data_IF_970389504986
#
_entry.id   IF_970389504986
#
_cell.length_a   1.000
_cell.length_b   1.000
_cell.length_c   1.000
_cell.angle_alpha   90.00
_cell.angle_beta   90.00
_cell.angle_gamma   90.00
#
_symmetry.space_group_name_H-M   'P 1'
#
loop_
_entity.id
_entity.type
_entity.pdbx_description
1 polymer ?
#
# COMPACT_ATOMS: atom_id res chain seq x y z
N UNK A 1 -25.34 12.61 14.59
CA UNK A 1 -24.41 13.93 15.43
C UNK A 1 -23.18 13.02 14.70
N UNK A 2 -22.60 13.56 13.50
CA UNK A 2 -21.09 13.23 12.47
C UNK A 2 -20.65 14.32 12.75
N UNK A 3 -19.25 13.15 12.82
CA UNK A 3 -17.77 14.26 12.44
C UNK A 3 -16.88 13.17 11.82
N UNK A 4 -16.75 13.62 10.31
CA UNK A 4 -15.41 13.42 9.63
C UNK A 4 -14.52 12.08 10.04
N UNK A 5 -14.11 11.43 8.80
CA UNK A 5 -13.10 10.39 8.59
C UNK A 5 -12.53 11.18 6.93
N UNK A 6 -12.25 12.15 6.81
CA UNK A 6 -12.26 12.92 5.31
C UNK A 6 -10.85 12.70 5.15
N UNK A 7 -9.91 11.84 5.41
CA UNK A 7 -8.26 12.52 4.90
C UNK A 7 -8.10 10.94 4.26
N UNK A 8 -8.39 9.53 4.42
CA UNK A 8 -8.00 8.78 3.80
C UNK A 8 -9.01 7.75 3.52
N UNK A 9 -9.22 6.40 4.84
CA UNK A 9 -9.83 5.43 4.86
C UNK A 9 -11.15 5.30 6.24
N UNK A 10 -12.50 5.02 5.90
CA UNK A 10 -12.84 4.91 7.06
C UNK A 10 -12.93 3.21 8.18
N UNK A 11 -13.21 2.94 8.92
CA UNK A 11 -12.91 1.81 9.28
C UNK A 11 -13.80 0.89 8.83
N UNK A 12 -13.73 0.18 8.06
CA UNK A 12 -14.83 -0.66 7.38
C UNK A 12 -14.70 -0.39 6.08
N UNK A 13 -13.53 0.15 5.39
CA UNK A 13 -12.79 0.38 3.83
C UNK A 13 -12.69 -1.07 3.81
N UNK A 14 -12.76 -1.73 2.35
CA UNK A 14 -12.49 -2.32 1.75
C UNK A 14 -11.52 -2.09 0.59
N UNK A 15 -10.51 -2.78 0.26
CA UNK A 15 -9.80 -2.36 -0.53
C UNK A 15 -9.68 -3.30 -2.01
N UNK A 16 -9.13 -2.98 -2.99
CA UNK A 16 -8.80 -4.35 -3.96
C UNK A 16 -7.72 -4.59 -4.03
N UNK A 17 -6.78 -5.87 -3.66
CA UNK A 17 -5.54 -6.34 -3.99
C UNK A 17 -5.48 -7.10 -5.10
N UNK A 18 -4.96 -7.30 -5.80
CA UNK A 18 -4.57 -8.09 -6.96
C UNK A 18 -2.83 -8.00 -7.41
N UNK A 19 -2.66 -9.14 -7.54
CA UNK A 19 -1.57 -9.16 -7.90
C UNK A 19 -0.34 -8.75 -8.81
N UNK A 20 0.90 -8.44 -9.04
CA UNK A 20 1.14 -7.79 -10.43
C UNK A 20 2.55 -9.36 -11.00
N UNK A 21 1.74 -9.59 -11.99
CA UNK A 21 2.20 -11.20 -12.43
C UNK A 21 3.51 -10.27 -13.72
N UNK A 22 3.95 -8.90 -13.23
CA UNK A 22 4.71 -8.53 -14.18
C UNK A 22 6.76 -8.92 -13.13
N UNK A 23 6.19 -8.86 -12.18
CA UNK A 23 7.18 -9.42 -11.45
C UNK A 23 6.89 -10.68 -10.61
N UNK A 24 8.51 -11.09 -9.66
CA UNK A 24 8.93 -12.21 -9.40
C UNK A 24 7.49 -12.59 -8.43
N UNK A 25 6.94 -13.27 -8.22
CA UNK A 25 5.55 -14.00 -7.83
C UNK A 25 6.49 -14.72 -6.41
N UNK A 26 7.46 -15.12 -6.17
CA UNK A 26 8.39 -15.21 -4.68
C UNK A 26 8.01 -14.05 -3.71
N UNK A 27 8.52 -12.77 -4.29
CA UNK A 27 7.91 -11.80 -3.45
C UNK A 27 6.36 -10.89 -2.86
N UNK A 28 5.15 -12.22 -3.95
CA UNK A 28 3.71 -11.60 -3.17
C UNK A 28 3.88 -10.17 -4.30
N UNK A 29 4.49 -9.59 -5.31
CA UNK A 29 4.37 -8.33 -5.64
C UNK A 29 2.59 -7.77 -5.94
N UNK A 30 1.71 -7.50 -5.63
CA UNK A 30 0.35 -6.53 -5.35
C UNK A 30 0.18 -5.25 -5.75
N UNK A 31 -0.98 -5.21 -6.40
CA UNK A 31 -0.95 -3.81 -6.30
C UNK A 31 -2.65 -3.78 -5.20
N UNK A 32 -2.76 -2.17 -4.91
CA UNK A 32 -3.46 -1.83 -3.89
C UNK A 32 -4.62 -0.57 -4.28
N UNK A 33 -5.81 -0.99 -4.35
CA UNK A 33 -6.83 -0.19 -5.08
C UNK A 33 -8.15 0.16 -4.00
N UNK A 34 -8.44 1.70 -4.39
CA UNK A 34 -9.53 2.24 -4.13
C UNK A 34 -10.69 2.32 -4.42
N UNK A 35 -11.57 2.39 -4.62
CA UNK A 35 -13.11 3.03 -5.68
C UNK A 35 -11.81 2.71 -7.42
N UNK A 36 -11.60 3.94 -8.23
CA UNK A 36 -10.88 4.46 -8.86
C UNK A 36 -9.90 4.78 -8.94
N UNK A 37 -9.25 4.47 -7.78
CA UNK A 37 -7.65 4.67 -7.35
C UNK A 37 -6.98 3.38 -7.23
N UNK A 38 -5.45 3.57 -7.31
CA UNK A 38 -4.50 2.54 -7.26
C UNK A 38 -3.08 3.59 -6.20
N UNK A 39 -2.47 2.90 -4.89
CA UNK A 39 -1.82 3.22 -4.28
C UNK A 39 -0.86 3.45 -5.48
N UNK A 40 0.49 4.32 -5.07
CA UNK A 40 1.81 4.17 -5.46
C UNK A 40 2.61 5.07 -4.78
N UNK A 41 3.92 4.88 -4.80
CA UNK A 41 5.14 5.47 -4.17
C UNK A 41 5.51 5.95 -5.07
N UNK A 42 6.01 7.56 -5.14
CA UNK A 42 6.75 8.57 -5.72
C UNK A 42 8.04 8.89 -4.68
N UNK A 43 8.85 9.81 -5.68
CA UNK A 43 10.04 10.43 -4.73
C UNK A 43 9.66 11.95 -5.36
N UNK A 44 9.55 12.78 -4.36
CA UNK A 44 8.74 14.42 -5.12
C UNK A 44 10.10 15.01 -5.04
N UNK A 45 9.98 16.44 -5.86
CA UNK A 45 11.14 17.15 -6.50
C UNK A 45 12.21 17.51 -5.57
N UNK A 46 11.76 17.37 -4.02
CA UNK A 46 12.70 17.63 -3.28
C UNK A 46 13.31 16.68 -2.55
N UNK A 47 12.85 15.53 -3.17
CA UNK A 47 14.02 14.21 -2.82
C UNK A 47 12.70 12.99 -1.41
N UNK A 48 11.77 13.87 -1.47
CA UNK A 48 10.71 12.91 -0.32
C UNK A 48 10.40 12.00 -0.80
N UNK A 49 10.18 10.66 -0.35
CA UNK A 49 9.18 9.66 -0.56
C UNK A 49 7.83 10.12 -0.24
N UNK A 50 6.82 9.78 -0.79
CA UNK A 50 5.63 10.04 -1.14
C UNK A 50 4.74 8.73 -1.31
N UNK A 51 3.48 8.42 -0.64
CA UNK A 51 2.40 7.53 -1.44
C UNK A 51 1.38 8.76 -1.59
N UNK A 52 0.78 8.38 -2.68
CA UNK A 52 -0.51 8.94 -3.44
C UNK A 52 -1.08 7.90 -3.99
N UNK A 53 -2.11 8.07 -4.17
CA UNK A 53 -3.40 7.72 -4.81
C UNK A 53 -3.23 8.47 -5.77
N UNK A 54 -3.26 7.28 -7.06
CA UNK A 54 -3.69 8.05 -8.50
C UNK A 54 -4.87 7.01 -9.12
N UNK A 55 -5.09 8.16 -9.81
CA UNK A 55 -6.87 7.97 -10.42
C UNK A 55 -6.47 7.14 -11.62
N UNK A 56 -6.25 5.79 -11.66
CA UNK A 56 -6.07 4.56 -12.03
C UNK A 56 -6.80 3.23 -12.34
N UNK A 57 -7.25 2.65 -13.24
CA UNK A 57 -8.07 1.08 -12.93
C UNK A 57 -6.94 0.05 -12.64
N UNK A 58 -6.72 -0.51 -11.84
CA UNK A 58 -5.80 -1.32 -11.25
C UNK A 58 -6.10 -2.75 -11.98
N UNK A 59 -7.03 -2.94 -13.25
CA UNK A 59 -7.32 -4.35 -14.06
C UNK A 59 -6.43 -3.76 -15.14
N UNK A 60 -6.59 -2.39 -15.21
CA UNK A 60 -5.48 -2.17 -16.85
C UNK A 60 -3.90 -2.21 -16.30
N UNK A 61 -3.38 -2.02 -14.89
CA UNK A 61 -2.11 -2.36 -14.21
C UNK A 61 -2.07 -3.85 -14.28
N UNK A 62 -2.84 -4.73 -13.95
CA UNK A 62 -2.53 -6.30 -13.51
C UNK A 62 -2.50 -6.65 -15.05
N UNK A 63 -2.83 -6.02 -16.13
CA UNK A 63 -2.83 -7.20 -17.50
C UNK A 63 -1.87 -6.49 -18.27
N UNK A 64 -1.53 -5.58 -17.99
CA UNK A 64 -0.13 -5.10 -18.69
C UNK A 64 0.67 -5.78 -18.33
N UNK A 65 1.95 -6.14 -19.36
CA UNK A 65 2.92 -6.27 -19.41
C UNK A 65 4.33 -5.36 -18.67
N UNK A 66 4.02 -4.12 -18.20
CA UNK A 66 4.97 -3.41 -17.46
C UNK A 66 4.64 -3.65 -16.25
N UNK A 67 6.12 -3.47 -15.77
CA UNK A 67 6.15 -4.20 -13.77
C UNK A 67 5.39 -2.97 -13.00
N UNK A 68 5.43 -2.11 -13.34
CA UNK A 68 4.73 -0.68 -12.87
C UNK A 68 5.09 -0.68 -11.02
N UNK A 69 6.32 -0.75 -10.71
CA UNK A 69 7.73 -0.68 -9.70
C UNK A 69 6.72 0.25 -8.59
N UNK A 70 6.24 1.02 -9.32
CA UNK A 70 5.69 2.55 -8.16
C UNK A 70 4.43 2.27 -7.61
N UNK A 71 3.68 1.31 -8.89
CA UNK A 71 2.47 1.06 -8.37
C UNK A 71 2.41 -0.17 -7.04
N UNK A 72 3.37 -0.91 -6.82
CA UNK A 72 4.07 -2.58 -6.41
C UNK A 72 4.20 -2.20 -5.09
N UNK A 73 3.74 -3.12 -4.20
CA UNK A 73 4.01 -3.72 -3.20
C UNK A 73 4.74 -5.47 -3.10
N UNK A 74 5.00 -5.41 -1.94
CA UNK A 74 5.75 -6.50 -1.82
C UNK A 74 4.68 -7.22 -0.45
N UNK A 75 3.99 -7.97 -0.04
CA UNK A 75 3.26 -8.26 0.53
C UNK A 75 4.56 -9.42 1.42
N UNK A 76 4.83 -9.29 2.93
CA UNK A 76 5.66 -10.39 3.52
C UNK A 76 4.18 -10.71 4.63
N UNK A 77 4.26 -11.61 5.39
CA UNK A 77 3.66 -12.10 6.73
C UNK A 77 5.18 -12.15 7.44
N UNK A 78 5.36 -12.54 8.56
CA UNK A 78 6.40 -13.23 9.39
C UNK A 78 6.24 -14.44 10.45
N UNK A 79 5.58 -15.24 10.29
CA UNK A 79 5.11 -16.49 10.26
C UNK A 79 3.18 -16.23 10.68
N UNK A 80 3.02 -15.33 10.99
CA UNK A 80 1.11 -14.59 11.30
C UNK A 80 0.66 -14.68 10.26
N UNK A 81 -0.18 -15.40 9.16
CA UNK A 81 -0.67 -15.16 8.28
C UNK A 81 -1.21 -13.73 8.03
N UNK A 82 -1.87 -13.55 9.14
CA UNK A 82 -3.22 -12.63 8.86
C UNK A 82 -2.17 -11.19 9.06
N UNK A 83 -1.15 -11.33 9.56
CA UNK A 83 -0.15 -10.02 9.47
C UNK A 83 0.88 -10.11 8.76
N UNK A 84 1.13 -8.64 8.38
CA UNK A 84 1.73 -8.23 6.67
C UNK A 84 2.07 -7.12 7.08
N UNK A 85 2.95 -6.99 6.51
CA UNK A 85 4.25 -5.52 5.83
C UNK A 85 4.04 -6.14 4.36
N UNK A 86 4.01 -4.69 4.24
CA UNK A 86 4.00 -4.23 2.94
C UNK A 86 5.00 -3.26 2.52
N UNK A 87 5.96 -3.85 1.48
CA UNK A 87 7.45 -2.96 1.01
C UNK A 87 6.84 -2.17 -0.25
N UNK A 88 8.29 -1.20 -0.71
CA UNK A 88 7.35 -0.59 -1.53
C UNK A 88 8.15 -0.92 -2.76
N UNK A 89 7.98 -1.60 -4.21
CA UNK A 89 8.72 -2.26 -5.44
C UNK A 89 9.78 -1.04 -5.40
N UNK A 90 9.38 -0.33 -5.59
CA UNK A 90 10.23 1.09 -6.09
C UNK A 90 11.45 1.41 -5.45
N UNK A 91 10.86 1.09 -4.40
CA UNK A 91 12.08 1.89 -2.81
C UNK A 91 11.62 1.01 -2.18
N UNK A 92 12.92 -0.02 -2.10
CA UNK A 92 12.96 -1.32 -1.24
C UNK A 92 13.52 -0.21 0.44
N UNK A 93 13.34 -0.94 1.41
CA UNK A 93 13.20 -0.96 2.59
C UNK A 93 12.56 0.11 3.43
N UNK A 94 11.53 0.58 2.38
CA UNK A 94 10.26 1.65 2.55
C UNK A 94 8.97 0.75 2.71
N UNK A 95 8.43 1.22 3.70
CA UNK A 95 7.52 0.40 4.16
C UNK A 95 5.77 1.19 4.27
N UNK A 96 4.67 0.63 3.34
CA UNK A 96 3.44 1.31 4.26
C UNK A 96 3.31 1.56 5.24
N UNK A 97 2.86 2.43 5.97
CA UNK A 97 2.94 2.77 7.43
C UNK A 97 1.67 3.61 7.93
N UNK A 98 1.51 3.68 9.21
CA UNK A 98 0.65 4.19 9.96
C UNK A 98 0.86 4.81 11.18
N UNK A 99 0.25 6.61 11.35
CA UNK A 99 0.97 6.76 12.68
C UNK A 99 0.36 6.29 14.00
N UNK A 100 0.60 6.11 15.16
CA UNK A 100 -0.06 5.93 16.31
C UNK A 100 -0.97 7.22 16.67
N UNK A 101 -0.92 8.48 16.35
CA UNK A 101 -2.02 9.69 16.02
C UNK A 101 -3.31 9.06 15.46
N UNK A 102 -3.75 9.00 15.99
CA UNK A 102 -5.69 8.85 15.03
C UNK A 102 -5.82 10.20 14.16
N UNK A 103 -6.04 9.86 13.29
CA UNK A 103 -6.71 10.75 11.80
C UNK A 103 -5.53 11.43 11.27
N UNK A 104 -3.88 10.58 11.22
CA UNK A 104 -2.77 10.71 10.57
C UNK A 104 -3.05 10.35 9.28
N UNK A 105 -2.27 10.45 7.83
CA UNK A 105 -2.38 9.88 6.58
C UNK A 105 -1.59 8.50 6.44
N UNK A 106 -2.08 7.91 5.86
CA UNK A 106 -1.39 6.61 5.78
C UNK A 106 0.00 7.04 5.13
N UNK A 107 1.47 6.47 5.16
CA UNK A 107 2.66 6.88 4.70
C UNK A 107 3.49 6.12 4.18
N UNK A 108 5.08 6.20 4.27
CA UNK A 108 5.81 5.20 3.85
C UNK A 108 6.99 5.70 5.19
N UNK A 109 7.57 4.43 5.60
CA UNK A 109 8.29 4.44 6.88
C UNK A 109 9.10 3.60 6.78
N UNK A 110 10.36 3.95 7.56
CA UNK A 110 11.70 2.56 7.68
C UNK A 110 11.16 1.42 9.30
N UNK A 111 11.41 0.35 8.87
CA UNK A 111 11.62 -0.34 10.15
C UNK A 111 12.52 0.34 11.25
N UNK A 112 11.84 0.18 12.44
CA UNK A 112 12.26 0.28 13.65
C UNK A 112 12.11 1.76 14.01
N UNK A 113 10.97 2.86 13.40
CA UNK A 113 10.78 4.16 13.25
C UNK A 113 9.68 4.26 14.38
N UNK A 114 8.89 5.02 14.66
CA UNK A 114 7.76 5.33 15.81
C UNK A 114 6.79 4.88 15.29
N UNK A 115 6.34 5.04 13.70
CA UNK A 115 5.56 4.65 12.87
C UNK A 115 5.17 2.87 13.25
N UNK A 116 3.68 2.53 12.44
CA UNK A 116 3.36 1.01 12.26
C UNK A 116 3.60 0.55 11.15
N UNK A 117 4.32 -0.54 11.22
CA UNK A 117 4.38 -1.07 9.54
C UNK A 117 3.72 -2.26 9.31
N UNK A 118 3.25 -2.89 10.85
CA UNK A 118 2.00 -4.49 10.77
C UNK A 118 1.32 -4.23 10.47
N UNK A 119 0.26 -4.67 9.53
CA UNK A 119 -1.20 -4.56 9.34
C UNK A 119 -1.95 -5.58 9.47
N UNK A 120 -3.03 -6.11 10.23
CA UNK A 120 -3.97 -7.03 9.70
C UNK A 120 -4.22 -7.16 8.56
N UNK A 121 -4.10 -8.57 7.54
CA UNK A 121 -4.84 -8.39 6.54
C UNK A 121 -5.74 -9.45 6.56
N UNK A 122 -7.17 -8.92 6.45
CA UNK A 122 -7.95 -10.62 6.14
C UNK A 122 -8.65 -10.11 4.77
N UNK A 123 -9.02 -11.56 4.10
CA UNK A 123 -10.16 -11.28 3.06
C UNK A 123 -11.04 -11.06 3.49
N UNK A 124 -12.29 -10.72 2.76
CA UNK A 124 -13.28 -10.55 3.24
C UNK A 124 -13.93 -11.39 1.79
N UNK A 125 -14.81 -12.32 2.39
CA UNK A 125 -15.61 -13.06 1.00
C UNK A 125 -17.27 -12.54 0.76
#
# INVERSE_FOLDING_TARGET
>A
MTLFLSYYFSPGSSFDVIPNNSLDSKGNPIFIGFGNHVMSCIKSGDGQLQMQLKEENIMILHKASEKFKNFTFYSKSDGRPEICTFESAEFPGWFISTSSEPNKPIGLSQKGGPENVLFYFRKIL
#
